data_IF_233328547707
#
_entry.id   IF_233328547707
#
_cell.length_a   1.000
_cell.length_b   1.000
_cell.length_c   1.000
_cell.angle_alpha   90.00
_cell.angle_beta   90.00
_cell.angle_gamma   90.00
#
_symmetry.space_group_name_H-M   'P 1'
#
loop_
_entity.id
_entity.type
_entity.pdbx_description
1 polymer ?
#
# COMPACT_ATOMS: atom_id res chain seq x y z
N UNK A 1 1.07 -14.08 13.05
CA UNK A 1 0.28 -13.25 12.85
C UNK A 1 0.24 -13.70 11.25
N UNK A 2 -0.05 -14.91 10.96
CA UNK A 2 0.18 -15.75 9.42
C UNK A 2 -1.51 -15.48 8.45
N UNK A 3 -1.88 -14.84 8.26
CA UNK A 3 -3.49 -14.95 7.69
C UNK A 3 -3.79 -13.88 6.50
N UNK A 4 -2.56 -12.90 7.06
CA UNK A 4 -2.90 -11.74 5.56
C UNK A 4 -1.73 -12.34 4.53
N UNK A 5 -1.86 -13.93 3.66
CA UNK A 5 -1.59 -14.02 2.06
C UNK A 5 -3.15 -12.87 2.06
N UNK A 6 -1.80 -12.23 0.97
CA UNK A 6 -2.74 -10.86 0.51
C UNK A 6 -4.35 -10.75 0.02
N UNK A 7 -4.98 -10.75 0.40
CA UNK A 7 -6.42 -10.74 -0.17
C UNK A 7 -6.87 -10.34 -1.31
N UNK A 8 -5.66 -9.39 -1.67
CA UNK A 8 -5.44 -8.59 -3.37
C UNK A 8 -5.27 -9.54 -4.15
N UNK A 9 -4.27 -10.76 -3.51
CA UNK A 9 -3.61 -11.91 -4.18
C UNK A 9 -4.63 -13.17 -4.13
N UNK A 10 -5.25 -13.67 -3.34
CA UNK A 10 -6.04 -14.25 -3.52
C UNK A 10 -7.28 -13.71 -4.46
N UNK A 11 -7.64 -12.77 -4.41
CA UNK A 11 -8.48 -11.64 -4.79
C UNK A 11 -8.50 -12.31 -6.50
N UNK A 12 -6.97 -12.22 -6.78
CA UNK A 12 -6.63 -12.25 -8.42
C UNK A 12 -6.63 -13.79 -8.63
N UNK A 13 -6.16 -14.57 -7.60
CA UNK A 13 -6.27 -15.95 -8.27
C UNK A 13 -7.80 -16.47 -8.57
N UNK A 14 -9.12 -16.15 -7.42
CA UNK A 14 -10.05 -16.27 -7.68
C UNK A 14 -10.32 -16.12 -8.97
N UNK A 15 -10.40 -14.24 -9.52
CA UNK A 15 -10.98 -14.12 -10.98
C UNK A 15 -9.75 -14.55 -12.32
N UNK A 16 -8.32 -15.78 -11.94
CA UNK A 16 -7.98 -15.67 -12.77
C UNK A 16 -8.55 -17.78 -12.97
N UNK A 17 -9.03 -18.13 -12.09
CA UNK A 17 -9.63 -19.64 -11.98
C UNK A 17 -11.26 -19.25 -12.90
N UNK A 18 -11.65 -17.89 -12.38
CA UNK A 18 -13.24 -17.89 -13.52
C UNK A 18 -12.50 -17.33 -15.00
N UNK A 19 -11.43 -16.55 -15.11
CA UNK A 19 -11.43 -16.55 -16.55
C UNK A 19 -10.69 -17.84 -17.20
N UNK A 20 -9.98 -18.56 -16.65
CA UNK A 20 -9.80 -20.09 -17.48
C UNK A 20 -11.22 -20.33 -17.21
N UNK A 21 -12.23 -20.87 -16.55
CA UNK A 21 -13.21 -21.66 -16.96
C UNK A 21 -14.00 -21.00 -17.92
N UNK A 22 -13.71 -19.95 -18.05
CA UNK A 22 -14.72 -19.06 -19.30
C UNK A 22 -13.77 -19.54 -20.52
N UNK A 23 -12.67 -19.62 -20.59
CA UNK A 23 -11.73 -20.08 -21.63
C UNK A 23 -12.19 -21.84 -22.24
N UNK A 24 -11.91 -22.21 -20.97
CA UNK A 24 -12.55 -24.14 -21.42
C UNK A 24 -14.30 -24.50 -21.65
N UNK A 25 -15.15 -23.87 -21.06
CA UNK A 25 -16.59 -23.86 -20.89
C UNK A 25 -17.09 -23.19 -22.13
N UNK A 26 -16.59 -22.21 -22.81
CA UNK A 26 -17.42 -21.14 -23.73
C UNK A 26 -18.17 -20.80 -23.02
N UNK A 27 -18.65 -20.05 -22.05
CA UNK A 27 -19.63 -19.01 -21.55
C UNK A 27 -18.74 -17.93 -21.25
N UNK A 28 -19.09 -16.54 -21.04
CA UNK A 28 -18.62 -15.60 -21.44
C UNK A 28 -18.29 -15.40 -19.85
N UNK A 29 -17.56 -14.44 -19.64
CA UNK A 29 -17.64 -13.31 -17.92
C UNK A 29 -18.50 -12.56 -17.88
N UNK A 30 -19.62 -12.21 -17.81
CA UNK A 30 -21.06 -11.34 -17.22
C UNK A 30 -20.32 -10.05 -15.96
N UNK A 31 -19.96 -9.04 -16.06
CA UNK A 31 -19.89 -7.99 -15.58
C UNK A 31 -21.06 -6.86 -15.92
N UNK A 32 -21.79 -6.36 -14.37
CA UNK A 32 -21.75 -5.34 -14.10
C UNK A 32 -21.28 -4.38 -13.76
N UNK A 33 -21.43 -2.80 -14.67
CA UNK A 33 -20.16 -1.84 -14.26
C UNK A 33 -21.15 -0.91 -14.15
N UNK A 34 -21.57 0.18 -13.34
CA UNK A 34 -22.49 0.90 -13.10
C UNK A 34 -22.33 1.43 -11.74
N UNK A 35 -23.02 2.64 -10.84
CA UNK A 35 -23.29 2.98 -10.17
C UNK A 35 -24.71 2.74 -9.30
N UNK A 36 -24.79 1.41 -8.96
CA UNK A 36 -25.90 0.71 -8.40
C UNK A 36 -26.53 2.05 -7.07
N UNK A 37 -27.78 1.75 -7.31
CA UNK A 37 -29.00 0.53 -7.03
C UNK A 37 -29.74 1.17 -8.70
N UNK A 38 -29.83 1.98 -9.20
CA UNK A 38 -30.22 2.59 -10.08
C UNK A 38 -29.87 1.61 -11.42
N UNK A 39 -30.79 0.89 -12.35
CA UNK A 39 -30.69 -0.02 -13.59
C UNK A 39 -30.78 0.54 -14.27
N UNK A 40 -31.07 1.55 -14.85
CA UNK A 40 -30.46 2.52 -15.95
C UNK A 40 -29.02 3.10 -15.98
N UNK A 41 -28.49 3.02 -14.97
CA UNK A 41 -26.90 3.50 -14.73
C UNK A 41 -25.80 2.56 -14.77
N UNK A 42 -26.54 1.23 -14.89
CA UNK A 42 -25.34 -0.47 -14.98
C UNK A 42 -25.43 -0.75 -16.09
N UNK A 43 -24.50 -1.29 -17.00
CA UNK A 43 -24.34 -1.66 -18.12
C UNK A 43 -23.39 -2.83 -17.77
N UNK A 44 -24.31 -4.47 -18.39
CA UNK A 44 -23.85 -5.89 -18.72
C UNK A 44 -22.52 -5.64 -19.57
N UNK A 45 -21.40 -6.35 -19.10
CA UNK A 45 -20.31 -6.45 -20.42
C UNK A 45 -20.20 -8.12 -20.41
N UNK A 46 -19.82 -8.39 -21.37
CA UNK A 46 -19.74 -9.89 -21.51
C UNK A 46 -18.25 -10.18 -21.94
N UNK A 47 -17.35 -10.41 -21.82
CA UNK A 47 -16.12 -10.51 -21.95
C UNK A 47 -15.86 -12.30 -22.17
N UNK A 48 -14.93 -12.31 -23.32
CA UNK A 48 -13.93 -13.66 -22.65
C UNK A 48 -12.90 -14.09 -21.41
N UNK A 49 -12.41 -15.38 -21.60
CA UNK A 49 -11.75 -15.51 -20.47
C UNK A 49 -10.40 -14.70 -20.73
N UNK A 50 -9.83 -14.73 -21.92
CA UNK A 50 -8.68 -13.33 -22.01
C UNK A 50 -8.66 -11.71 -21.70
N UNK A 51 -10.12 -11.04 -22.17
CA UNK A 51 -10.31 -10.16 -22.12
C UNK A 51 -10.75 -9.79 -20.52
N UNK A 52 -11.21 -10.62 -20.01
CA UNK A 52 -11.24 -10.49 -18.39
C UNK A 52 -10.35 -10.26 -17.58
N UNK A 53 -9.48 -11.47 -17.80
CA UNK A 53 -7.85 -11.09 -17.35
C UNK A 53 -7.27 -10.42 -17.09
N UNK A 54 -7.38 -9.91 -18.73
CA UNK A 54 -6.51 -8.43 -18.75
C UNK A 54 -7.11 -7.70 -18.10
N UNK A 55 -8.33 -6.95 -17.99
CA UNK A 55 -8.71 -6.14 -16.90
C UNK A 55 -9.11 -6.20 -15.72
N UNK A 56 -8.55 -7.50 -15.04
CA UNK A 56 -8.67 -7.59 -13.58
C UNK A 56 -6.97 -7.23 -13.45
N UNK A 57 -6.08 -7.82 -14.19
CA UNK A 57 -4.75 -7.49 -14.04
C UNK A 57 -4.52 -6.00 -14.67
N UNK A 58 -5.33 -5.18 -14.80
CA UNK A 58 -4.47 -3.75 -15.27
C UNK A 58 -5.94 -3.15 -14.53
N UNK A 59 -7.17 -3.30 -13.80
CA UNK A 59 -7.60 -2.39 -12.57
C UNK A 59 -6.72 -3.09 -11.24
N UNK A 60 -6.39 -3.89 -11.43
CA UNK A 60 -5.37 -4.55 -9.57
C UNK A 60 -4.30 -3.26 -9.94
N UNK A 61 -3.51 -3.57 -11.19
CA UNK A 61 -2.13 -3.10 -11.16
C UNK A 61 -2.23 -1.28 -11.09
N UNK A 62 -3.61 -0.25 -11.93
CA UNK A 62 -3.75 0.78 -11.43
C UNK A 62 -4.15 0.96 -10.01
N UNK A 63 -4.63 0.05 -8.70
CA UNK A 63 -5.07 0.33 -7.60
C UNK A 63 -3.99 0.05 -6.49
N UNK A 64 -2.92 -0.76 -6.99
CA UNK A 64 -1.32 -1.35 -6.22
C UNK A 64 -0.93 -0.07 -6.88
N UNK A 65 -0.77 0.82 -7.98
CA UNK A 65 0.26 2.02 -8.31
C UNK A 65 -0.68 2.94 -7.14
N UNK A 66 -2.13 3.32 -7.34
CA UNK A 66 -2.29 4.79 -6.42
C UNK A 66 -1.90 4.53 -4.74
N UNK A 67 -2.29 3.15 -4.17
CA UNK A 67 -1.63 2.57 -3.20
C UNK A 67 -0.56 3.05 -2.51
N UNK A 68 0.56 3.36 -3.43
CA UNK A 68 2.22 3.12 -3.81
C UNK A 68 2.31 4.55 -3.47
N UNK A 69 1.83 5.61 -4.49
CA UNK A 69 1.76 6.95 -4.33
C UNK A 69 1.37 7.44 -2.71
N UNK A 70 0.24 6.92 -2.52
CA UNK A 70 -0.33 7.12 -1.00
C UNK A 70 0.75 7.00 0.15
N UNK A 71 1.11 5.69 0.19
CA UNK A 71 2.20 5.07 1.17
C UNK A 71 3.70 6.32 1.08
N UNK A 72 4.18 6.40 -0.71
CA UNK A 72 5.25 7.13 0.04
C UNK A 72 4.70 8.72 0.33
N UNK A 73 3.35 9.56 -0.33
CA UNK A 73 2.96 10.80 0.16
C UNK A 73 2.84 10.76 2.01
N UNK A 74 2.32 9.31 2.50
CA UNK A 74 1.89 9.01 4.04
C UNK A 74 3.39 9.41 4.39
N UNK A 75 4.60 8.76 3.91
CA UNK A 75 6.10 8.42 4.43
C UNK A 75 6.30 9.80 4.39
N UNK A 76 6.81 10.60 3.70
CA UNK A 76 6.89 12.06 3.55
C UNK A 76 6.37 12.87 4.41
N UNK A 77 4.98 13.02 4.74
CA UNK A 77 4.31 13.21 5.76
C UNK A 77 4.94 12.81 6.92
N UNK A 78 5.48 11.56 7.44
CA UNK A 78 5.72 11.27 8.51
C UNK A 78 7.13 11.88 8.57
N UNK A 79 8.21 11.68 7.99
CA UNK A 79 9.11 12.76 8.07
C UNK A 79 9.55 13.87 8.34
N UNK A 80 8.39 14.44 7.39
CA UNK A 80 8.44 15.87 7.39
C UNK A 80 8.03 16.40 9.14
N UNK A 81 6.74 15.48 9.58
CA UNK A 81 5.90 15.61 11.20
C UNK A 81 7.88 15.28 12.28
N UNK A 82 8.15 14.34 12.44
CA UNK A 82 9.16 13.92 12.84
C UNK A 82 10.35 15.12 12.74
N UNK A 83 10.61 15.92 12.06
CA UNK A 83 11.65 16.49 11.96
C UNK A 83 11.33 17.79 12.40
N UNK A 84 9.88 18.24 12.49
CA UNK A 84 9.38 19.22 12.72
C UNK A 84 10.07 20.02 13.90
N UNK A 85 10.49 21.40 14.11
CA UNK A 85 11.42 21.31 14.90
C UNK A 85 12.78 20.90 15.26
N UNK A 86 12.89 20.39 14.49
CA UNK A 86 14.70 19.57 14.32
C UNK A 86 15.57 19.95 13.39
N UNK A 87 15.07 20.72 11.95
CA UNK A 87 15.51 21.57 10.45
C UNK A 87 16.76 22.03 10.92
N UNK A 88 17.45 22.58 12.43
CA UNK A 88 18.15 22.92 12.03
C UNK A 88 19.58 21.85 13.04
N UNK A 89 18.77 20.76 13.55
CA UNK A 89 20.22 19.43 14.02
C UNK A 89 20.82 18.98 13.34
N UNK A 90 22.22 19.19 13.71
CA UNK A 90 23.27 18.67 12.76
C UNK A 90 23.30 17.34 13.50
N UNK A 91 23.67 16.09 12.89
CA UNK A 91 24.16 14.47 13.24
C UNK A 91 25.37 14.87 14.13
N UNK A 92 26.15 15.26 14.13
CA UNK A 92 27.44 15.59 15.04
C UNK A 92 27.24 16.16 16.25
N UNK A 93 26.56 17.72 16.34
CA UNK A 93 26.23 18.64 17.41
C UNK A 93 24.69 18.07 18.05
N UNK A 94 25.28 18.17 19.51
CA UNK A 94 23.96 18.26 20.40
C UNK A 94 22.61 18.87 20.18
N UNK A 95 21.43 18.39 20.17
CA UNK A 95 19.94 18.31 19.64
C UNK A 95 19.45 19.81 20.63
N UNK A 96 19.79 20.87 20.07
CA UNK A 96 18.51 21.90 21.06
C UNK A 96 17.39 21.87 21.38
N UNK A 97 16.82 20.65 20.51
CA UNK A 97 15.43 21.02 21.34
C UNK A 97 14.87 19.85 22.35
N UNK A 98 16.04 19.64 22.93
CA UNK A 98 16.22 18.50 24.21
C UNK A 98 15.05 20.12 25.40
N UNK A 99 14.24 19.19 25.54
CA UNK A 99 13.12 19.91 26.87
C UNK A 99 14.05 19.69 27.98
N UNK A 100 14.16 20.69 29.07
CA UNK A 100 15.14 21.01 30.75
C UNK A 100 15.42 19.47 30.96
N UNK A 101 16.86 19.41 31.62
CA UNK A 101 17.34 18.24 31.58
C UNK A 101 16.82 17.73 33.16
N UNK A 102 15.43 18.51 34.01
CA UNK A 102 15.05 18.16 35.33
C UNK A 102 13.72 16.98 35.00
N UNK A 103 13.74 16.61 34.15
CA UNK A 103 12.29 15.61 33.61
C UNK A 103 13.43 14.44 32.87
N UNK A 104 14.35 13.66 33.84
CA UNK A 104 15.53 12.90 33.61
C UNK A 104 14.91 11.81 32.62
N UNK A 105 15.12 11.24 31.51
CA UNK A 105 14.58 9.69 31.15
C UNK A 105 14.63 9.98 29.29
N UNK A 106 14.96 11.10 28.74
CA UNK A 106 15.09 11.10 27.42
C UNK A 106 16.34 11.04 26.59
N UNK A 107 17.41 10.32 26.20
CA UNK A 107 18.25 10.32 25.29
C UNK A 107 18.24 11.46 23.83
N UNK A 108 19.34 11.99 23.61
CA UNK A 108 19.19 12.08 22.08
C UNK A 108 18.75 11.34 21.14
N UNK A 109 19.18 10.44 21.40
CA UNK A 109 18.56 9.15 20.10
C UNK A 109 17.21 8.84 20.06
N UNK A 110 16.96 9.29 21.50
CA UNK A 110 15.15 9.30 22.06
C UNK A 110 14.25 10.53 21.20
N UNK A 111 14.95 11.24 20.69
CA UNK A 111 14.09 12.95 20.59
C UNK A 111 14.87 13.62 19.29
N UNK A 112 16.17 13.17 18.82
CA UNK A 112 16.47 13.77 17.75
C UNK A 112 16.50 12.66 16.57
N UNK A 113 15.68 13.04 15.52
CA UNK A 113 15.38 12.34 14.28
C UNK A 113 16.74 12.13 13.63
N UNK A 114 17.54 12.94 13.89
CA UNK A 114 18.92 13.59 12.94
C UNK A 114 19.94 11.91 13.53
N UNK A 115 19.97 11.82 14.36
CA UNK A 115 20.65 10.64 15.10
C UNK A 115 20.44 9.25 15.38
N UNK A 116 19.30 9.15 14.52
CA UNK A 116 18.63 7.99 14.34
C UNK A 116 18.34 7.63 13.33
N UNK A 117 17.96 6.08 12.49
CA UNK A 117 17.21 5.88 11.28
C UNK A 117 15.78 5.81 11.86
N UNK A 118 15.03 7.27 11.48
CA UNK A 118 13.74 7.17 11.71
C UNK A 118 12.80 6.01 11.62
N UNK A 119 12.94 5.81 9.68
CA UNK A 119 12.23 4.80 9.20
C UNK A 119 12.27 3.41 9.91
N UNK A 120 12.92 3.05 10.89
CA UNK A 120 13.79 1.97 11.62
C UNK A 120 13.23 1.91 12.68
N UNK A 121 13.05 3.34 13.30
CA UNK A 121 13.14 3.33 14.66
C UNK A 121 11.84 3.55 15.10
N UNK A 122 10.70 4.34 14.21
CA UNK A 122 9.22 4.54 14.65
C UNK A 122 8.18 3.28 13.94
N UNK A 123 7.53 3.37 14.64
CA UNK A 123 6.04 2.23 14.08
C UNK A 123 5.52 2.55 12.73
N UNK A 124 5.36 4.06 12.98
CA UNK A 124 4.65 4.60 11.43
C UNK A 124 5.55 3.76 10.32
N UNK A 125 6.88 4.14 9.71
CA UNK A 125 7.17 3.50 8.98
C UNK A 125 7.06 2.20 9.14
N UNK A 126 7.07 0.94 10.12
CA UNK A 126 6.89 -0.51 9.89
C UNK A 126 5.55 -0.45 9.17
N UNK A 127 4.74 0.19 9.11
CA UNK A 127 3.41 -0.03 8.53
C UNK A 127 3.38 0.41 7.53
N UNK A 128 4.04 1.82 7.41
CA UNK A 128 4.57 1.64 5.19
C UNK A 128 5.13 0.55 4.35
N UNK A 129 6.21 0.00 5.13
CA UNK A 129 7.22 -1.26 4.81
C UNK A 129 5.68 -2.75 4.52
N UNK A 130 5.81 -2.63 5.61
CA UNK A 130 4.07 -4.02 5.28
C UNK A 130 3.20 -3.54 4.39
N UNK A 131 2.60 -2.68 4.09
CA UNK A 131 1.66 -2.07 3.12
C UNK A 131 2.84 -2.28 1.32
N UNK A 132 3.74 -1.95 1.43
CA UNK A 132 4.91 -1.78 0.93
C UNK A 132 5.72 -3.20 0.15
N UNK A 133 5.26 -4.32 1.05
CA UNK A 133 5.97 -5.63 0.77
C UNK A 133 4.79 -6.59 0.61
N UNK A 134 3.13 -6.52 1.11
CA UNK A 134 2.31 -7.06 0.12
C UNK A 134 1.74 -6.49 -1.02
N UNK A 135 2.24 -5.09 -1.24
CA UNK A 135 2.18 -4.91 -2.52
C UNK A 135 3.09 -5.23 -4.04
N UNK A 136 3.88 -5.79 -3.25
CA UNK A 136 5.47 -6.51 -3.89
C UNK A 136 5.15 -7.55 -4.40
N UNK A 137 4.79 -8.30 -3.48
CA UNK A 137 3.83 -9.63 -3.32
C UNK A 137 2.15 -9.75 -4.32
N UNK A 138 1.86 -8.40 -4.15
CA UNK A 138 0.69 -8.33 -5.56
C UNK A 138 0.62 -8.58 -6.41
N UNK A 139 1.77 -7.62 -6.31
CA UNK A 139 2.41 -7.51 -8.04
C UNK A 139 3.22 -8.62 -8.47
N UNK A 140 3.94 -9.23 -7.73
CA UNK A 140 4.66 -10.51 -8.46
C UNK A 140 3.27 -11.38 -8.90
N UNK A 141 2.21 -11.51 -7.68
CA UNK A 141 0.95 -12.80 -8.26
C UNK A 141 0.29 -12.11 -9.45
N UNK A 142 0.44 -10.80 -9.92
CA UNK A 142 -0.42 -10.37 -11.14
C UNK A 142 0.26 -10.59 -12.48
N UNK A 143 1.53 -10.30 -12.32
CA UNK A 143 3.03 -10.79 -13.32
C UNK A 143 2.51 -12.45 -13.56
N UNK A 144 1.89 -13.30 -13.01
CA UNK A 144 2.16 -14.74 -13.17
C UNK A 144 0.73 -14.67 -14.12
#
# INVERSE_FOLDING_TARGET
MSSIISTYGAFFLHQKRRAERCSHGGEPVKLLVGQPPDPASTAELSLDGQSYSNMIRASIGIELKKLLELMNAFAERQTRLHNNGHEECQKEASCQNMSDPLEGKQSEEEVCPQKVDITKMFACFRTVDQVRAVMEETQKIIMS
#
